data_IF_788502669023
#
_entry.id   IF_788502669023
#
_cell.length_a   1.000
_cell.length_b   1.000
_cell.length_c   1.000
_cell.angle_alpha   90.00
_cell.angle_beta   90.00
_cell.angle_gamma   90.00
#
_symmetry.space_group_name_H-M   'P 1'
#
loop_
_entity.id
_entity.type
_entity.pdbx_description
1 polymer ?
#
# COMPACT_ATOMS: atom_id res chain seq x y z
N UNK A 1 -25.80 0.16 -3.18
CA UNK A 1 -25.17 1.66 -4.49
C UNK A 1 -24.82 2.54 -3.98
N UNK A 2 -25.55 2.97 -2.91
CA UNK A 2 -25.59 4.40 -2.03
C UNK A 2 -24.29 3.90 -1.12
N UNK A 3 -23.61 2.96 -0.76
CA UNK A 3 -22.24 2.77 -0.26
C UNK A 3 -21.42 3.14 -0.94
N UNK A 4 -21.34 2.35 -2.31
CA UNK A 4 -20.15 2.67 -3.22
C UNK A 4 -19.88 3.84 -3.82
N UNK A 5 -20.90 4.46 -3.89
CA UNK A 5 -21.31 6.28 -3.77
C UNK A 5 -20.83 7.15 -3.21
N UNK A 6 -20.69 6.92 -2.01
CA UNK A 6 -20.82 7.58 -0.42
C UNK A 6 -18.84 7.37 -0.69
N UNK A 7 -18.18 6.43 -0.85
CA UNK A 7 -17.13 5.66 -0.49
C UNK A 7 -16.39 6.64 -1.67
N UNK A 8 -16.89 6.15 -3.30
CA UNK A 8 -15.75 7.08 -3.69
C UNK A 8 -16.01 8.54 -3.63
N UNK A 9 -16.98 9.00 -3.50
CA UNK A 9 -16.94 10.78 -3.32
C UNK A 9 -15.73 11.22 -1.50
N UNK A 10 -16.19 10.40 -1.21
CA UNK A 10 -15.11 10.42 0.21
C UNK A 10 -13.81 10.06 -0.79
N UNK A 11 -13.35 9.27 -1.83
CA UNK A 11 -11.69 9.37 -2.31
C UNK A 11 -11.26 10.48 -3.13
N UNK A 12 -12.60 10.77 -3.57
CA UNK A 12 -12.53 11.69 -4.43
C UNK A 12 -12.09 13.10 -3.91
N UNK A 13 -12.60 13.40 -2.43
CA UNK A 13 -12.39 14.52 -2.09
C UNK A 13 -11.07 14.67 -1.38
N UNK A 14 -10.79 12.99 -0.81
CA UNK A 14 -9.45 13.11 0.21
C UNK A 14 -8.26 13.19 -1.41
N UNK A 15 -8.50 12.42 -2.01
CA UNK A 15 -7.17 13.19 -3.02
C UNK A 15 -7.67 14.97 -4.01
N UNK A 16 -8.48 15.44 -3.64
CA UNK A 16 -8.65 16.68 -3.78
C UNK A 16 -8.01 17.80 -2.68
N UNK A 17 -7.96 17.37 -1.82
CA UNK A 17 -7.13 17.81 -0.23
C UNK A 17 -5.63 17.76 -0.64
N UNK A 18 -5.19 16.31 -0.61
CA UNK A 18 -4.07 16.06 -0.88
C UNK A 18 -3.20 16.65 -1.95
N UNK A 19 -3.76 16.53 -3.22
CA UNK A 19 -3.46 17.67 -4.22
C UNK A 19 -3.42 19.08 -3.70
N UNK A 20 -4.52 19.94 -3.12
CA UNK A 20 -4.72 21.05 -3.34
C UNK A 20 -3.23 21.50 -2.14
N UNK A 21 -3.30 20.56 -1.53
CA UNK A 21 -1.61 21.18 -0.13
C UNK A 21 -0.60 20.35 -0.47
N UNK A 22 -0.28 20.29 -1.83
CA UNK A 22 0.89 19.58 -2.67
C UNK A 22 1.56 18.85 -1.44
N UNK A 23 0.51 17.89 -0.77
CA UNK A 23 1.14 16.66 0.05
C UNK A 23 2.02 15.45 -0.93
N UNK A 24 1.35 15.28 -2.29
CA UNK A 24 1.20 14.76 -2.99
C UNK A 24 2.39 14.63 -3.75
N UNK A 25 2.95 15.84 -4.08
CA UNK A 25 4.00 16.09 -4.70
C UNK A 25 5.27 15.51 -3.09
N UNK A 26 5.06 16.27 -2.35
CA UNK A 26 6.39 15.74 -1.07
C UNK A 26 6.09 14.01 -0.70
N UNK A 27 5.26 13.46 -0.68
CA UNK A 27 4.82 11.75 -0.85
C UNK A 27 5.64 11.71 -1.96
N UNK A 28 5.64 12.08 -3.04
CA UNK A 28 6.15 11.36 -4.54
C UNK A 28 7.91 11.59 -4.05
N UNK A 29 7.85 12.68 -3.82
CA UNK A 29 9.34 13.03 -3.74
C UNK A 29 10.72 12.39 -2.87
N UNK A 30 9.62 11.99 -1.62
CA UNK A 30 10.43 10.83 -0.53
C UNK A 30 10.30 9.95 -0.53
N UNK A 31 9.08 9.15 -1.60
CA UNK A 31 9.75 7.81 -2.20
C UNK A 31 10.52 7.55 -3.70
N UNK A 32 10.62 8.43 -4.17
CA UNK A 32 11.78 8.73 -5.12
C UNK A 32 13.09 8.95 -4.95
N UNK A 33 13.17 9.76 -3.61
CA UNK A 33 14.42 9.55 -3.03
C UNK A 33 14.97 7.99 -2.41
N UNK A 34 13.70 7.94 -1.76
CA UNK A 34 13.90 6.56 -0.75
C UNK A 34 14.48 5.38 -1.15
N UNK A 35 13.80 5.22 -3.09
CA UNK A 35 13.76 4.36 -3.75
C UNK A 35 15.35 4.19 -4.64
N UNK A 36 15.26 5.20 -4.75
CA UNK A 36 16.96 5.91 -5.72
C UNK A 36 18.19 5.38 -5.14
N UNK A 37 17.89 5.38 -3.89
CA UNK A 37 19.24 6.00 -2.70
C UNK A 37 19.27 3.75 -3.13
N UNK A 38 18.68 2.93 -2.99
CA UNK A 38 18.67 1.84 -3.18
C UNK A 38 18.57 1.42 -4.29
N UNK A 39 19.77 -0.34 -4.13
CA UNK A 39 20.21 -0.79 -5.26
C UNK A 39 19.22 -1.65 -6.21
N UNK A 40 19.21 -1.17 -7.58
CA UNK A 40 18.49 -1.77 -8.42
C UNK A 40 17.79 -3.03 -8.06
N UNK A 41 18.34 -3.81 -7.73
CA UNK A 41 18.28 -5.76 -6.97
C UNK A 41 16.72 -5.34 -6.00
N UNK A 42 16.88 -4.01 -5.18
CA UNK A 42 15.97 -3.97 -4.26
C UNK A 42 14.92 -2.83 -4.11
N UNK A 43 14.97 -1.73 -5.22
CA UNK A 43 13.79 -1.19 -5.18
C UNK A 43 12.72 -1.15 -5.43
N UNK A 44 12.13 -2.52 -5.84
CA UNK A 44 10.70 -2.95 -5.91
C UNK A 44 10.22 -3.68 -4.50
N UNK A 45 11.79 -3.89 -3.71
CA UNK A 45 11.14 -4.00 -2.32
C UNK A 45 10.98 -2.87 -1.16
N UNK A 46 11.92 -1.87 -2.02
CA UNK A 46 11.16 -0.56 -1.38
C UNK A 46 10.20 0.21 -2.04
N UNK A 47 9.51 0.00 -2.99
CA UNK A 47 8.80 0.59 -3.42
C UNK A 47 7.23 -0.28 -2.45
N UNK A 48 7.46 -1.24 -2.41
CA UNK A 48 5.82 -2.68 -1.64
C UNK A 48 6.10 -1.84 -0.03
N UNK A 49 7.21 -1.75 0.46
CA UNK A 49 7.19 -1.19 1.91
C UNK A 49 6.92 0.57 1.71
N UNK A 50 6.74 1.33 0.81
CA UNK A 50 6.41 2.31 0.69
C UNK A 50 4.97 2.54 0.96
N UNK A 51 4.11 1.68 -0.16
CA UNK A 51 2.57 1.56 -0.45
C UNK A 51 2.31 1.00 0.77
N UNK A 52 3.04 -0.13 1.94
CA UNK A 52 2.49 -0.68 2.91
C UNK A 52 2.52 0.38 3.92
N UNK A 53 3.17 1.52 4.04
CA UNK A 53 3.03 2.54 4.50
C UNK A 53 2.38 3.57 4.77
N UNK A 54 1.72 3.95 3.20
CA UNK A 54 0.68 5.13 2.47
C UNK A 54 -0.85 4.17 2.87
N UNK A 55 -0.68 2.71 3.15
CA UNK A 55 -1.83 2.46 3.01
C UNK A 55 -2.35 2.36 4.92
N UNK A 56 -0.93 2.65 5.68
CA UNK A 56 -1.64 3.28 7.16
C UNK A 56 -2.34 4.38 7.19
N UNK A 57 -2.29 5.31 5.83
CA UNK A 57 -2.88 6.50 6.05
C UNK A 57 -4.29 6.44 5.22
N UNK A 58 -4.18 5.81 4.16
CA UNK A 58 -5.41 5.62 3.51
C UNK A 58 -5.76 3.91 3.76
N UNK A 59 -6.35 3.87 4.22
CA UNK A 59 -6.88 2.07 4.46
C UNK A 59 -7.84 1.79 3.97
N UNK A 60 -8.41 2.54 2.68
CA UNK A 60 -8.95 1.83 1.50
C UNK A 60 -8.46 1.46 0.30
N UNK A 61 -8.44 0.46 -0.23
CA UNK A 61 -7.92 -0.27 -1.31
C UNK A 61 -8.06 0.76 -2.76
N UNK A 62 -9.03 1.10 -2.73
CA UNK A 62 -9.97 1.86 -4.02
C UNK A 62 -9.35 3.05 -3.62
N UNK A 63 -9.53 3.66 -2.87
CA UNK A 63 -9.24 5.11 -2.63
C UNK A 63 -7.17 5.13 -2.64
N UNK A 64 -6.67 4.36 -1.98
CA UNK A 64 -4.98 4.18 -2.12
C UNK A 64 -4.39 3.93 -3.71
N UNK A 65 -5.61 3.20 -4.73
CA UNK A 65 -5.08 3.10 -5.64
C UNK A 65 -5.33 4.47 -6.43
N UNK A 66 -6.29 5.28 -6.25
CA UNK A 66 -6.18 6.22 -6.85
C UNK A 66 -5.83 7.18 -6.89
N UNK A 67 -5.08 7.35 -5.25
CA UNK A 67 -4.13 8.45 -5.21
C UNK A 67 -2.35 8.09 -5.82
N UNK A 68 -2.40 6.67 -5.59
CA UNK A 68 -0.66 6.30 -5.61
C UNK A 68 -0.69 5.85 -6.95
N UNK A 69 -1.21 5.04 -7.69
CA UNK A 69 -1.28 4.67 -8.98
C UNK A 69 -0.69 5.63 -10.39
N UNK A 70 -1.34 7.01 -9.98
CA UNK A 70 -0.83 8.01 -11.07
C UNK A 70 0.64 8.58 -10.51
N UNK A 71 0.97 8.39 -9.36
CA UNK A 71 1.93 8.82 -8.57
C UNK A 71 2.88 7.91 -9.05
N UNK A 72 2.70 6.58 -8.67
CA UNK A 72 3.43 5.26 -9.28
C UNK A 72 4.30 4.99 -10.62
N UNK A 73 3.36 5.10 -11.34
CA UNK A 73 3.57 5.06 -13.25
C UNK A 73 4.88 6.34 -13.26
N UNK A 74 4.87 7.18 -13.32
CA UNK A 74 6.16 7.74 -13.26
C UNK A 74 7.07 7.79 -12.53
N UNK A 75 6.90 7.19 -11.49
CA UNK A 75 8.14 6.81 -10.69
C UNK A 75 8.80 5.26 -11.07
N UNK A 76 7.68 4.46 -11.15
CA UNK A 76 8.28 3.56 -11.98
C UNK A 76 9.54 3.92 -12.97
N UNK A 77 8.56 4.29 -13.84
CA UNK A 77 9.23 4.80 -15.13
C UNK A 77 10.80 5.16 -15.03
N UNK A 78 11.27 6.46 -13.93
CA UNK A 78 12.18 7.08 -13.71
C UNK A 78 13.02 5.61 -13.01
N UNK A 79 12.80 4.93 -11.88
CA UNK A 79 13.60 4.17 -11.01
C UNK A 79 13.89 2.88 -12.31
N UNK A 80 13.45 2.58 -13.01
CA UNK A 80 13.12 1.19 -13.92
C UNK A 80 12.88 0.41 -13.64
N UNK A 81 11.71 0.13 -13.46
CA UNK A 81 10.92 -0.71 -12.97
C UNK A 81 9.80 -0.76 -13.74
N UNK A 82 9.42 -2.24 -14.08
CA UNK A 82 8.51 -2.10 -14.67
C UNK A 82 6.86 -1.81 -13.84
N UNK A 83 5.76 -1.05 -14.76
CA UNK A 83 4.50 -0.45 -14.02
C UNK A 83 3.89 -1.98 -13.39
N UNK A 84 4.21 -3.34 -13.92
CA UNK A 84 3.14 -4.43 -13.27
C UNK A 84 4.15 -4.43 -12.00
N UNK A 85 5.40 -4.38 -12.23
CA UNK A 85 5.92 -4.83 -10.46
C UNK A 85 5.75 -3.59 -10.01
N UNK A 86 5.17 -2.61 -9.89
CA UNK A 86 4.72 -1.31 -9.24
C UNK A 86 3.18 -1.59 -8.83
N UNK A 87 2.42 -2.46 -9.56
CA UNK A 87 0.94 -3.16 -9.33
C UNK A 87 1.30 -3.88 -8.60
N UNK A 88 2.05 -4.66 -8.60
CA UNK A 88 2.34 -6.36 -7.54
C UNK A 88 2.45 -5.50 -5.95
N UNK A 89 3.55 -4.40 -5.96
CA UNK A 89 4.34 -3.51 -4.89
C UNK A 89 2.83 -2.80 -3.81
N UNK A 90 2.13 -2.02 -5.31
CA UNK A 90 0.37 -1.90 -4.20
C UNK A 90 -0.28 -3.01 -3.99
N UNK A 91 -0.66 -3.75 -4.54
CA UNK A 91 -1.38 -5.05 -4.18
C UNK A 91 -0.91 -5.81 -3.03
N UNK A 92 -0.01 -6.28 -2.75
CA UNK A 92 0.84 -7.21 -1.88
C UNK A 92 0.67 -5.64 -0.38
N UNK A 93 1.24 -4.77 -0.69
CA UNK A 93 1.27 -4.04 0.36
C UNK A 93 -0.17 -3.48 0.96
N UNK A 94 -1.36 -3.22 -0.15
CA UNK A 94 -2.59 -2.93 0.56
C UNK A 94 -3.06 -4.32 1.29
N UNK A 95 -2.89 -5.59 0.71
CA UNK A 95 -3.49 -6.87 1.11
C UNK A 95 -3.07 -7.20 2.44
N UNK A 96 -1.61 -7.37 2.66
CA UNK A 96 -1.21 -7.62 3.63
C UNK A 96 -1.50 -6.92 4.73
N UNK A 97 -1.02 -5.39 5.07
CA UNK A 97 -1.40 -4.13 6.10
C UNK A 97 -2.66 -4.13 6.43
N UNK A 98 -4.16 -4.34 5.31
CA UNK A 98 -5.15 -4.20 5.88
C UNK A 98 -5.73 -5.37 6.67
N UNK A 99 -4.71 -6.54 7.10
CA UNK A 99 -5.45 -7.13 7.61
C UNK A 99 -4.96 -7.58 9.13
N UNK A 100 -4.26 -5.89 9.67
CA UNK A 100 -3.51 -5.97 10.65
C UNK A 100 -3.70 -4.18 11.03
N UNK A 101 -3.96 -3.16 10.34
CA UNK A 101 -4.55 -2.35 10.41
C UNK A 101 -5.76 -1.90 11.82
N UNK A 102 -5.71 -1.52 12.51
CA UNK A 102 -7.17 -1.44 13.46
C UNK A 102 -7.99 0.12 12.75
N UNK A 103 -7.69 0.56 11.48
CA UNK A 103 -8.36 1.36 10.69
C UNK A 103 -9.25 0.49 9.57
N UNK A 104 -9.13 -0.72 9.39
CA UNK A 104 -9.25 -2.08 8.34
C UNK A 104 -10.87 -1.92 9.07
N UNK A 105 -12.14 -1.04 8.47
CA UNK A 105 -13.65 -0.96 8.34
C UNK A 105 -13.70 -2.66 8.75
N UNK A 106 -13.27 -3.10 7.58
CA UNK A 106 -13.74 -4.49 7.73
C UNK A 106 -12.79 -5.78 8.75
N UNK A 107 -12.01 -5.53 9.10
CA UNK A 107 -11.35 -6.19 9.88
C UNK A 107 -11.94 -5.70 11.73
N UNK A 108 -12.43 -4.59 11.67
CA UNK A 108 -12.79 -4.07 12.98
C UNK A 108 -14.68 -4.83 13.09
N UNK A 109 -14.93 -4.91 12.01
CA UNK A 109 -15.89 -5.35 11.64
C UNK A 109 -16.35 -6.71 12.27
N UNK A 110 -15.45 -7.60 11.53
CA UNK A 110 -15.17 -9.02 11.95
C UNK A 110 -14.70 -9.16 13.43
N UNK A 111 -14.12 -8.90 13.91
CA UNK A 111 -13.69 -8.92 15.27
C UNK A 111 -15.00 -8.37 16.44
N UNK A 112 -15.73 -7.38 16.11
CA UNK A 112 -16.62 -6.63 16.82
C UNK A 112 -18.10 -7.90 16.55
N UNK A 113 -18.39 -8.66 15.76
CA UNK A 113 -19.21 -9.88 15.64
C UNK A 113 -18.38 -11.32 16.03
N UNK A 114 -17.20 -11.10 15.96
CA UNK A 114 -16.91 -12.49 16.47
C UNK A 114 -16.36 -12.44 18.10
N UNK A 115 -16.20 -10.62 18.81
CA UNK A 115 -16.37 -10.65 20.21
C UNK A 115 -14.91 -11.34 20.78
N UNK A 116 -13.54 -11.00 19.41
CA UNK A 116 -12.67 -10.74 19.61
C UNK A 116 -11.73 -9.81 19.89
N UNK A 117 -10.98 -9.58 21.18
CA UNK A 117 -10.30 -8.39 21.56
C UNK A 117 -8.96 -8.27 20.55
N UNK A 118 -8.82 -6.92 20.14
CA UNK A 118 -8.13 -6.26 18.77
C UNK A 118 -6.66 -6.97 18.96
N UNK A 119 -6.60 -6.82 20.64
CA UNK A 119 -4.85 -7.26 21.20
C UNK A 119 -4.81 -8.54 21.11
N UNK A 120 -5.87 -9.37 21.22
CA UNK A 120 -5.46 -10.93 20.69
C UNK A 120 -5.25 -10.98 19.33
N UNK A 121 -5.86 -10.29 18.77
CA UNK A 121 -5.63 -10.83 16.96
C UNK A 121 -4.78 -9.80 16.51
N UNK A 122 -3.60 -9.17 17.40
CA UNK A 122 -2.68 -8.83 16.80
C UNK A 122 -1.75 -9.62 16.59
N UNK A 123 -1.48 -10.48 18.67
CA UNK A 123 -0.77 -11.14 18.59
C UNK A 123 -0.33 -12.26 17.86
N UNK A 124 -1.52 -12.64 17.37
CA UNK A 124 -1.94 -13.94 16.18
C UNK A 124 -1.68 -13.89 14.76
N UNK A 125 -1.71 -11.97 14.76
CA UNK A 125 -1.31 -11.97 13.18
C UNK A 125 -0.14 -11.75 13.15
N UNK A 126 0.88 -11.45 13.85
CA UNK A 126 2.00 -10.70 13.65
C UNK A 126 3.29 -11.16 13.14
N UNK A 127 2.94 -12.60 13.98
CA UNK A 127 4.12 -13.51 13.17
C UNK A 127 3.92 -14.05 11.37
N UNK A 128 2.75 -14.07 11.42
CA UNK A 128 2.04 -14.38 10.48
C UNK A 128 2.54 -13.39 9.03
N UNK A 129 1.95 -11.89 9.29
CA UNK A 129 2.26 -10.70 8.69
C UNK A 129 3.61 -10.16 8.32
N UNK A 130 4.45 -11.04 9.22
CA UNK A 130 6.35 -11.01 9.47
C UNK A 130 6.50 -12.15 7.76
N UNK A 131 5.88 -12.89 8.21
CA UNK A 131 6.03 -14.36 7.05
C UNK A 131 4.95 -13.71 5.80
N UNK A 132 4.28 -13.32 5.96
CA UNK A 132 3.58 -12.92 4.62
C UNK A 132 4.73 -11.43 3.93
N UNK A 133 5.14 -10.67 4.94
CA UNK A 133 6.01 -9.48 4.59
C UNK A 133 7.19 -9.98 3.72
N UNK A 134 7.43 -11.12 4.61
CA UNK A 134 9.20 -11.87 3.69
C UNK A 134 8.67 -12.45 2.35
N UNK A 135 7.56 -13.23 2.56
CA UNK A 135 6.90 -13.65 1.59
C UNK A 135 7.35 -12.61 0.25
N UNK A 136 6.26 -11.62 0.26
CA UNK A 136 6.11 -10.51 -0.34
C UNK A 136 7.45 -9.41 -1.14
N UNK A 137 8.80 -9.60 0.00
CA UNK A 137 9.45 -9.42 -0.62
C UNK A 137 10.30 -10.15 -1.60
N UNK A 138 10.36 -11.37 -1.23
CA UNK A 138 11.10 -12.71 -2.03
C UNK A 138 10.25 -12.69 -3.34
N UNK A 139 8.90 -12.24 -3.39
CA UNK A 139 8.10 -12.51 -4.56
C UNK A 139 8.85 -10.73 -5.82
N UNK A 140 8.65 -9.62 -4.83
CA UNK A 140 9.23 -8.27 -5.44
C UNK A 140 10.47 -9.08 -6.16
N UNK A 141 11.62 -9.33 -5.79
CA UNK A 141 12.86 -9.75 -5.84
C UNK A 141 12.75 -11.14 -7.29
N UNK A 142 11.88 -11.82 -7.40
CA UNK A 142 11.85 -12.65 -8.09
C UNK A 142 10.70 -11.69 -9.54
N UNK A 143 10.20 -11.20 -9.05
CA UNK A 143 9.43 -10.25 -10.29
C UNK A 143 10.70 -9.37 -10.92
N UNK A 144 11.69 -8.68 -10.16
CA UNK A 144 12.48 -7.75 -10.77
C UNK A 144 13.20 -9.14 -11.65
N UNK A 145 13.97 -10.01 -11.01
CA UNK A 145 14.60 -10.62 -11.62
C UNK A 145 13.82 -11.66 -13.37
N UNK A 146 13.12 -11.40 -13.16
CA UNK A 146 11.82 -12.20 -14.45
C UNK A 146 11.46 -11.17 -15.32
N UNK A 147 12.04 -9.94 -14.95
CA UNK A 147 11.81 -8.15 -15.62
C UNK A 147 10.06 -8.47 -16.03
N UNK A 148 9.03 -9.06 -14.74
CA UNK A 148 7.99 -8.98 -14.60
C UNK A 148 7.05 -7.70 -15.07
#
# INVERSE_FOLDING_TARGET
STQSRSSAASDVYKRQILSDANILDTIVYGIVNIVNVMPDSIKAVGMFLCQSLINCVIVSGTGQAAVTMPLMVPVSDLVGISRQTSVLAFQLGDGFSNSVLPMSSSLMGYLAVSKIPYSKWLKFMMPLFLIWTALGCLFMLGALMIGY
#
